data_IF_337540612930
#
_entry.id   IF_337540612930
#
_cell.length_a   1.000
_cell.length_b   1.000
_cell.length_c   1.000
_cell.angle_alpha   90.00
_cell.angle_beta   90.00
_cell.angle_gamma   90.00
#
_symmetry.space_group_name_H-M   'P 1'
#
loop_
_entity.id
_entity.type
_entity.pdbx_description
1 polymer ?
#
# COMPACT_ATOMS: atom_id res chain seq x y z
N UNK A 1 3.44 -4.36 -4.51
CA UNK A 1 5.11 -3.51 -4.46
C UNK A 1 5.20 -2.86 -2.83
N UNK A 2 6.19 -3.13 -2.70
CA UNK A 2 6.95 -2.19 -1.33
C UNK A 2 7.79 -1.05 -1.35
N UNK A 3 7.70 0.03 -1.01
CA UNK A 3 8.19 0.80 -0.35
C UNK A 3 9.01 1.48 0.47
N UNK A 4 10.35 1.45 0.93
CA UNK A 4 10.98 1.86 2.31
C UNK A 4 11.34 2.88 1.96
N UNK A 5 11.08 4.05 3.09
CA UNK A 5 11.66 5.59 3.78
C UNK A 5 11.46 5.42 5.11
N UNK A 6 12.68 6.73 5.11
CA UNK A 6 13.06 6.70 6.77
C UNK A 6 11.83 7.07 7.50
N UNK A 7 11.84 6.70 8.87
CA UNK A 7 11.15 6.52 9.81
C UNK A 7 11.07 8.10 10.32
N UNK A 8 11.43 9.02 10.00
CA UNK A 8 11.45 10.63 9.83
C UNK A 8 10.71 11.66 9.02
N UNK A 9 10.51 10.64 7.89
CA UNK A 9 9.69 10.95 7.01
C UNK A 9 7.91 10.70 6.85
N UNK A 10 7.08 11.37 6.59
CA UNK A 10 5.77 11.55 7.02
C UNK A 10 5.28 10.33 5.67
N UNK A 11 4.39 9.44 6.17
CA UNK A 11 4.31 8.31 5.01
C UNK A 11 3.64 9.34 3.62
N UNK A 12 2.98 10.46 3.86
CA UNK A 12 1.96 11.07 2.38
C UNK A 12 3.18 11.55 1.47
N UNK A 13 4.33 11.68 1.73
CA UNK A 13 5.18 12.03 1.16
C UNK A 13 5.57 10.81 0.28
N UNK A 14 5.68 9.54 0.43
CA UNK A 14 5.60 8.71 -0.23
C UNK A 14 4.24 7.94 -1.20
N UNK A 15 3.47 8.95 -1.00
CA UNK A 15 2.14 9.04 -1.73
C UNK A 15 1.90 8.57 -3.42
N UNK A 16 2.82 9.68 -3.77
CA UNK A 16 2.53 10.22 -5.17
C UNK A 16 3.64 8.62 -5.85
N UNK A 17 5.33 8.57 -5.15
CA UNK A 17 5.70 7.05 -5.33
C UNK A 17 5.09 6.11 -5.38
N UNK A 18 4.03 5.72 -4.59
CA UNK A 18 3.61 4.02 -4.19
C UNK A 18 2.77 4.68 -5.24
N UNK A 19 1.88 5.24 -5.75
CA UNK A 19 0.84 5.30 -6.74
C UNK A 19 1.42 5.34 -8.05
N UNK A 20 2.71 5.87 -8.53
CA UNK A 20 3.23 5.90 -9.68
C UNK A 20 3.49 4.62 -10.22
N UNK A 21 4.55 3.63 -8.91
CA UNK A 21 5.38 2.04 -9.03
C UNK A 21 4.31 1.37 -9.11
N UNK A 22 3.00 1.33 -8.86
CA UNK A 22 2.08 0.52 -9.29
C UNK A 22 2.28 -0.71 -11.09
N UNK A 23 3.03 -1.69 -10.21
CA UNK A 23 3.02 -2.32 -11.86
C UNK A 23 1.85 -2.41 -13.13
N UNK A 24 1.94 -2.69 -13.80
CA UNK A 24 1.36 -2.77 -15.22
C UNK A 24 0.58 -4.38 -14.35
N UNK A 25 -0.97 -4.77 -14.69
CA UNK A 25 -1.60 -6.41 -14.14
C UNK A 25 -1.96 -6.61 -15.37
N UNK A 26 -1.49 -7.43 -15.97
CA UNK A 26 -1.99 -8.36 -16.89
C UNK A 26 -3.70 -9.06 -16.36
N UNK A 27 -4.69 -8.99 -17.37
CA UNK A 27 -5.55 -9.47 -16.90
C UNK A 27 -6.51 -9.99 -17.81
N UNK A 28 -7.67 -9.36 -18.68
CA UNK A 28 -8.55 -9.71 -19.76
C UNK A 28 -7.32 -9.51 -21.14
N UNK A 29 -7.68 -9.83 -21.81
CA UNK A 29 -7.53 -9.47 -23.55
C UNK A 29 -7.19 -7.96 -23.84
N UNK A 30 -5.99 -7.22 -23.76
CA UNK A 30 -5.63 -5.93 -24.40
C UNK A 30 -4.77 -5.48 -23.93
N UNK A 31 -4.18 -3.66 -23.54
CA UNK A 31 -3.32 -3.49 -23.01
C UNK A 31 -2.93 -3.72 -21.18
N UNK A 32 -2.75 -3.90 -20.36
CA UNK A 32 -1.93 -4.15 -18.88
C UNK A 32 -2.71 -2.89 -18.54
N UNK A 33 -3.66 -2.99 -17.20
CA UNK A 33 -3.81 -2.02 -16.31
C UNK A 33 -3.12 -1.46 -15.94
N UNK A 34 -2.33 -0.02 -15.74
CA UNK A 34 -1.26 0.29 -14.88
C UNK A 34 -1.96 1.30 -14.10
N UNK A 35 -3.38 1.23 -13.48
CA UNK A 35 -4.30 2.10 -12.59
C UNK A 35 -4.98 1.69 -12.07
N UNK A 36 -5.33 1.97 -10.69
CA UNK A 36 -6.77 1.10 -10.16
C UNK A 36 -7.67 1.99 -10.14
N UNK A 37 -9.09 1.42 -10.50
CA UNK A 37 -9.97 2.62 -10.57
C UNK A 37 -10.05 3.53 -9.45
N UNK A 38 -10.20 2.83 -8.48
CA UNK A 38 -10.03 3.47 -7.00
C UNK A 38 -8.98 3.19 -6.15
N UNK A 39 -8.94 4.06 -4.88
CA UNK A 39 -7.54 3.98 -4.20
C UNK A 39 -8.46 4.29 -2.87
N UNK A 40 -8.44 4.12 -2.07
CA UNK A 40 -9.23 4.00 -0.27
C UNK A 40 -7.20 4.59 0.10
N UNK A 41 -7.85 5.84 0.94
CA UNK A 41 -6.66 6.12 2.09
C UNK A 41 -7.31 6.37 2.96
N UNK A 42 -6.81 6.36 4.09
CA UNK A 42 -6.90 6.93 5.68
C UNK A 42 -6.66 8.81 5.73
N UNK A 43 -7.36 9.21 6.50
CA UNK A 43 -6.99 10.69 6.74
C UNK A 43 -5.53 11.66 6.76
N UNK A 44 -4.77 10.52 7.16
CA UNK A 44 -3.45 10.94 7.33
C UNK A 44 -3.22 11.36 5.79
N UNK A 45 -2.91 11.23 4.57
CA UNK A 45 -3.12 11.15 3.12
C UNK A 45 -4.14 12.43 3.10
N UNK A 46 -4.82 13.02 3.30
CA UNK A 46 -5.76 14.10 3.48
C UNK A 46 -4.79 15.29 2.86
N UNK A 47 -4.28 15.44 1.72
CA UNK A 47 -3.29 16.88 1.19
C UNK A 47 -3.43 16.70 -0.28
N UNK A 48 -4.02 18.21 -0.26
CA UNK A 48 -4.08 19.03 -2.02
C UNK A 48 -3.52 18.53 -2.91
N UNK A 49 -1.84 18.14 -2.52
CA UNK A 49 -1.26 17.41 -3.63
C UNK A 49 -1.77 15.52 -3.98
N UNK A 50 -1.96 14.99 -2.77
CA UNK A 50 -2.62 13.50 -2.93
C UNK A 50 -3.43 13.47 -3.78
N UNK A 51 -4.64 14.01 -3.35
CA UNK A 51 -5.89 14.34 -4.44
C UNK A 51 -5.39 14.64 -5.67
N UNK A 52 -4.78 15.84 -6.39
CA UNK A 52 -4.59 16.51 -7.65
C UNK A 52 -3.78 14.92 -8.02
N UNK A 53 -2.61 14.56 -6.95
CA UNK A 53 -2.21 13.42 -8.36
C UNK A 53 -2.99 12.22 -8.86
N UNK A 54 -3.89 11.84 -7.64
CA UNK A 54 -4.69 10.98 -8.14
C UNK A 54 -6.05 11.03 -9.14
N UNK A 55 -6.58 12.45 -9.28
CA UNK A 55 -7.22 13.40 -10.63
C UNK A 55 -6.22 13.14 -11.63
N UNK A 56 -5.24 13.78 -11.68
CA UNK A 56 -4.35 13.46 -12.79
C UNK A 56 -4.03 11.99 -12.93
N UNK A 57 -3.70 11.35 -12.57
CA UNK A 57 -3.64 9.84 -13.06
C UNK A 57 -5.03 9.23 -13.19
N UNK A 58 -5.86 9.59 -12.94
CA UNK A 58 -7.32 9.18 -13.03
C UNK A 58 -7.89 8.22 -12.28
N UNK A 59 -7.46 8.29 -11.35
CA UNK A 59 -7.66 7.33 -10.23
C UNK A 59 -8.85 8.35 -9.42
N UNK A 60 -10.27 7.49 -8.90
CA UNK A 60 -10.67 7.95 -7.98
C UNK A 60 -10.58 7.37 -6.48
N UNK A 61 -9.77 8.43 -5.43
CA UNK A 61 -9.52 8.76 -4.40
C UNK A 61 -10.64 9.09 -3.58
N UNK A 62 -10.51 7.98 -2.63
CA UNK A 62 -11.23 7.65 -1.37
C UNK A 62 -10.71 7.62 -0.48
N UNK A 63 -9.80 9.04 -0.20
CA UNK A 63 -9.29 9.70 1.24
C UNK A 63 -10.29 10.08 2.44
N UNK A 64 -9.82 9.96 3.40
CA UNK A 64 -10.88 9.97 4.61
C UNK A 64 -10.66 11.66 4.99
N UNK A 65 -11.34 12.45 4.97
CA UNK A 65 -11.12 14.01 5.09
C UNK A 65 -10.82 13.91 6.28
N UNK A 66 -9.61 15.04 6.92
CA UNK A 66 -9.68 15.44 8.29
C UNK A 66 -10.93 16.16 9.13
N UNK A 67 -11.21 15.72 10.18
CA UNK A 67 -12.42 16.39 10.95
C UNK A 67 -13.94 16.30 10.72
N UNK A 68 -14.35 15.53 9.71
CA UNK A 68 -15.25 15.08 8.80
C UNK A 68 -16.14 13.71 9.04
N UNK A 69 -15.14 13.08 9.03
CA UNK A 69 -15.45 11.38 8.75
C UNK A 69 -15.28 10.75 10.01
N UNK A 70 -16.44 10.12 10.33
CA UNK A 70 -16.41 9.41 12.01
C UNK A 70 -15.35 8.07 11.82
N UNK A 71 -14.80 7.45 12.60
CA UNK A 71 -14.24 6.22 12.76
C UNK A 71 -14.96 4.93 12.09
N UNK A 72 -16.23 5.32 12.41
CA UNK A 72 -17.43 3.92 12.30
C UNK A 72 -17.61 3.30 11.22
N UNK A 73 -17.58 4.55 10.20
CA UNK A 73 -17.69 3.84 8.39
C UNK A 73 -16.32 3.54 7.89
N UNK A 74 -15.21 3.88 8.69
CA UNK A 74 -13.62 3.99 8.06
C UNK A 74 -13.33 2.04 8.45
N UNK A 75 -13.88 1.38 9.27
CA UNK A 75 -13.24 -0.05 9.80
C UNK A 75 -13.62 -0.89 8.04
N UNK A 76 -14.69 -0.84 7.38
CA UNK A 76 -15.41 -1.75 6.33
C UNK A 76 -14.04 -1.89 4.94
N UNK A 77 -12.72 -0.92 5.35
CA UNK A 77 -11.85 -0.27 4.32
C UNK A 77 -10.58 -0.70 4.90
N UNK A 78 -10.35 -0.23 6.14
CA UNK A 78 -9.05 -0.87 6.96
C UNK A 78 -8.80 -1.77 7.40
N UNK A 79 -9.78 -2.89 7.65
CA UNK A 79 -9.22 -4.23 8.02
C UNK A 79 -7.97 -5.26 6.83
N UNK A 80 -8.37 -4.75 6.01
CA UNK A 80 -7.12 -4.93 4.56
C UNK A 80 -5.76 -4.70 5.09
N UNK A 81 -5.38 -3.54 5.24
CA UNK A 81 -4.19 -2.69 5.60
C UNK A 81 -3.73 -3.74 7.08
N UNK A 82 -4.64 -3.39 8.01
CA UNK A 82 -4.42 -4.49 9.44
C UNK A 82 -4.02 -5.52 9.20
N UNK A 83 -4.79 -6.32 8.50
CA UNK A 83 -4.18 -7.84 7.95
C UNK A 83 -3.04 -7.85 7.04
N UNK A 84 -2.63 -6.79 6.53
CA UNK A 84 -1.38 -7.18 5.38
C UNK A 84 -0.13 -6.78 6.56
N UNK A 85 -0.27 -5.74 7.57
CA UNK A 85 0.65 -5.85 8.25
C UNK A 85 0.88 -6.89 9.50
N UNK A 86 -0.30 -7.08 10.07
CA UNK A 86 -0.75 -8.61 10.60
C UNK A 86 0.08 -10.18 9.84
N UNK A 87 0.43 -9.98 8.77
CA UNK A 87 0.58 -10.61 7.64
C UNK A 87 2.30 -10.85 7.58
N UNK A 88 3.09 -9.53 7.59
CA UNK A 88 3.89 -8.86 7.82
C UNK A 88 4.71 -9.69 8.92
N UNK A 89 4.31 -9.19 10.24
CA UNK A 89 4.81 -9.28 11.54
C UNK A 89 4.48 -11.03 11.92
N UNK A 90 3.76 -11.57 11.22
CA UNK A 90 4.56 -13.25 11.37
C UNK A 90 5.35 -13.07 10.79
N UNK A 91 6.22 -12.82 10.11
CA UNK A 91 7.62 -12.95 10.12
C UNK A 91 8.63 -12.39 11.13
N UNK A 92 9.49 -12.60 12.29
CA UNK A 92 10.26 -12.45 13.39
C UNK A 92 11.14 -11.10 12.82
N UNK A 93 11.93 -11.33 12.13
CA UNK A 93 12.58 -10.31 11.88
C UNK A 93 12.08 -8.82 10.89
N UNK A 94 10.88 -8.83 10.86
CA UNK A 94 9.94 -7.82 10.18
C UNK A 94 9.15 -7.20 11.35
N UNK A 95 8.91 -7.96 12.21
CA UNK A 95 8.18 -7.57 13.28
C UNK A 95 8.95 -6.60 14.30
N UNK A 96 10.34 -6.38 14.06
CA UNK A 96 11.08 -5.11 15.03
C UNK A 96 12.58 -5.32 13.76
N UNK A 97 12.38 -4.15 13.97
CA UNK A 97 13.79 -4.05 12.67
C UNK A 97 15.11 -4.17 12.83
N UNK A 98 15.56 -5.24 12.68
CA UNK A 98 16.80 -5.84 13.32
C UNK A 98 17.99 -5.31 12.49
N UNK A 99 17.80 -4.88 10.72
CA UNK A 99 18.41 -4.63 9.71
C UNK A 99 18.74 -3.39 9.84
N UNK A 100 19.87 -3.14 9.80
CA UNK A 100 20.11 -1.53 9.42
C UNK A 100 20.38 -0.95 8.34
N UNK A 101 20.90 -1.92 7.13
CA UNK A 101 21.01 -1.42 6.13
C UNK A 101 19.41 -1.96 5.28
N UNK A 102 19.28 -0.42 4.33
CA UNK A 102 18.02 0.12 3.93
C UNK A 102 17.63 -1.42 3.15
N UNK A 103 18.69 -1.45 2.18
CA UNK A 103 18.52 -2.74 0.95
C UNK A 103 18.51 -3.75 1.46
N UNK A 104 18.50 -4.78 2.54
CA UNK A 104 18.58 -5.80 3.15
C UNK A 104 17.10 -5.81 3.12
N UNK A 105 16.93 -4.77 4.43
CA UNK A 105 15.06 -4.62 4.70
C UNK A 105 13.95 -4.46 4.35
N UNK A 106 14.87 -3.95 2.56
CA UNK A 106 13.78 -3.99 1.95
C UNK A 106 13.54 -5.33 1.32
N UNK A 107 14.90 -6.01 0.79
CA UNK A 107 15.08 -7.45 0.01
C UNK A 107 13.77 -8.60 1.07
N UNK A 108 14.04 -8.37 2.55
CA UNK A 108 13.54 -9.42 3.18
C UNK A 108 12.12 -8.72 2.91
N UNK A 109 11.53 -7.55 3.03
CA UNK A 109 10.01 -7.55 2.88
C UNK A 109 9.81 -7.73 1.62
N UNK A 110 10.30 -7.79 0.24
CA UNK A 110 9.76 -8.02 -0.71
C UNK A 110 9.72 -9.60 -0.58
N UNK A 111 10.89 -10.44 -0.13
CA UNK A 111 10.45 -12.28 0.24
C UNK A 111 9.49 -12.46 0.69
N UNK A 112 9.24 -11.71 1.83
CA UNK A 112 7.61 -12.01 2.76
C UNK A 112 6.58 -11.92 1.74
N UNK A 113 6.49 -10.86 1.38
CA UNK A 113 5.29 -10.24 0.24
C UNK A 113 4.78 -11.65 -0.78
N UNK A 114 6.09 -11.71 -1.35
CA UNK A 114 6.39 -13.18 -2.53
C UNK A 114 5.79 -14.04 -2.01
N UNK A 115 6.22 -14.55 -0.39
CA UNK A 115 5.81 -15.81 0.48
C UNK A 115 4.18 -15.85 0.70
N UNK A 116 3.75 -14.77 1.24
CA UNK A 116 2.52 -14.01 1.05
C UNK A 116 1.58 -14.47 -0.33
N UNK A 117 1.79 -14.00 -1.08
CA UNK A 117 1.44 -14.08 -2.23
C UNK A 117 1.38 -15.13 -2.91
N UNK A 118 2.23 -16.33 -2.77
CA UNK A 118 2.54 -17.76 -3.18
C UNK A 118 1.77 -18.52 -2.22
N UNK A 119 1.22 -18.48 -0.91
CA UNK A 119 0.36 -19.15 -0.20
C UNK A 119 -1.08 -18.46 -0.27
N UNK A 120 -1.72 -17.53 -0.91
CA UNK A 120 -2.58 -17.22 -1.46
C UNK A 120 -2.77 -17.91 -3.42
N UNK A 121 -1.83 -17.86 -4.23
CA UNK A 121 -1.97 -18.56 -5.30
C UNK A 121 -2.35 -20.72 -4.73
N UNK A 122 -1.48 -20.97 -4.23
CA UNK A 122 -1.63 -22.28 -3.86
C UNK A 122 -2.93 -22.56 -3.23
N UNK A 123 -3.71 -21.83 -2.31
CA UNK A 123 -5.31 -21.76 -2.26
C UNK A 123 -6.33 -21.68 -2.67
N UNK A 124 -6.09 -20.85 -3.91
CA UNK A 124 -6.91 -21.14 -4.93
C UNK A 124 -6.85 -21.08 -6.47
N UNK A 125 -5.59 -21.84 -6.41
CA UNK A 125 -5.29 -22.22 -8.07
C UNK A 125 -4.73 -23.89 -7.63
#
# INVERSE_FOLDING_TARGET
MILVSGANRHDSKMFERCVDAIPAIAGLPGRPRRRPVKLHADKGYDFKRCRAHLRQRGIIGRIARRGIESSERLGKHRWVVGRTHSWFAGFGKLRIRFERRLDIHEALLKLAAAIICARFVDRWC
#
